data_IF_903303131074
#
_entry.id   IF_903303131074
#
_cell.length_a   1.000
_cell.length_b   1.000
_cell.length_c   1.000
_cell.angle_alpha   90.00
_cell.angle_beta   90.00
_cell.angle_gamma   90.00
#
_symmetry.space_group_name_H-M   'P 1'
#
loop_
_entity.id
_entity.type
_entity.pdbx_description
1 polymer ?
#
# COMPACT_ATOMS: atom_id res chain seq x y z
N UNK A 1 -12.50 -40.57 -5.34
CA UNK A 1 -13.05 -39.09 -4.98
C UNK A 1 -11.76 -38.30 -5.23
N UNK A 2 -12.16 -37.81 -6.95
CA UNK A 2 -10.98 -36.34 -7.39
C UNK A 2 -11.20 -35.55 -6.20
N UNK A 3 -10.37 -35.13 -5.65
CA UNK A 3 -9.88 -34.10 -4.83
C UNK A 3 -9.83 -32.40 -5.51
N UNK A 4 -10.70 -31.72 -5.54
CA UNK A 4 -10.26 -30.65 -6.39
C UNK A 4 -10.19 -29.38 -5.37
N UNK A 5 -9.23 -28.40 -6.31
CA UNK A 5 -9.34 -27.03 -5.04
C UNK A 5 -10.27 -26.61 -4.91
N UNK A 6 -10.47 -25.89 -4.07
CA UNK A 6 -11.67 -25.20 -3.58
C UNK A 6 -11.51 -23.96 -2.76
N UNK A 7 -12.23 -22.75 -3.27
CA UNK A 7 -12.94 -21.52 -1.85
C UNK A 7 -14.04 -22.07 -1.50
N UNK A 8 -13.87 -21.79 -0.31
CA UNK A 8 -14.95 -22.45 1.04
C UNK A 8 -15.08 -21.33 2.28
N UNK A 9 -16.27 -21.36 2.83
CA UNK A 9 -16.35 -20.29 3.76
C UNK A 9 -16.57 -21.31 5.40
N UNK A 10 -16.36 -20.70 6.38
CA UNK A 10 -16.81 -22.16 7.63
C UNK A 10 -18.33 -22.13 7.66
N UNK A 11 -18.04 -23.36 8.04
CA UNK A 11 -19.29 -24.11 8.84
C UNK A 11 -19.45 -23.80 10.50
N UNK A 12 -20.96 -23.83 10.97
CA UNK A 12 -21.10 -24.43 12.09
C UNK A 12 -20.55 -25.41 12.66
N UNK A 13 -20.89 -25.91 11.72
CA UNK A 13 -20.69 -27.71 11.67
C UNK A 13 -19.19 -27.81 11.92
N UNK A 14 -18.72 -29.27 13.20
CA UNK A 14 -17.46 -29.10 13.16
C UNK A 14 -17.08 -29.76 11.84
N UNK A 15 -15.63 -29.59 11.50
CA UNK A 15 -15.17 -30.44 10.13
C UNK A 15 -15.62 -30.43 9.06
N UNK A 16 -16.65 -29.51 9.10
CA UNK A 16 -17.44 -29.01 7.46
C UNK A 16 -16.78 -27.61 6.91
N UNK A 17 -17.37 -27.52 5.79
CA UNK A 17 -17.16 -26.05 5.28
C UNK A 17 -18.15 -25.85 4.13
N UNK A 18 -18.62 -24.88 4.17
CA UNK A 18 -19.41 -23.96 2.62
C UNK A 18 -19.05 -23.70 1.33
N UNK A 19 -19.06 -24.55 0.48
CA UNK A 19 -18.41 -23.92 -1.10
C UNK A 19 -18.91 -22.83 -1.33
N UNK A 20 -18.81 -22.52 -2.99
CA UNK A 20 -19.44 -21.79 -3.37
C UNK A 20 -20.94 -21.87 -3.74
N UNK A 21 -21.35 -22.83 -3.83
CA UNK A 21 -22.86 -22.84 -4.44
C UNK A 21 -23.69 -23.04 -3.07
N UNK A 22 -22.64 -22.71 -1.54
CA UNK A 22 -23.77 -22.93 -0.14
C UNK A 22 -23.71 -24.08 0.09
N UNK A 23 -23.62 -25.54 -0.38
CA UNK A 23 -23.33 -26.71 0.11
C UNK A 23 -22.53 -26.83 1.00
N UNK A 24 -23.23 -27.12 2.71
CA UNK A 24 -22.12 -27.47 3.12
C UNK A 24 -21.50 -29.20 3.32
N UNK A 25 -20.01 -28.97 2.76
CA UNK A 25 -19.29 -30.51 2.51
C UNK A 25 -18.58 -30.68 4.13
N UNK A 26 -18.31 -32.09 4.21
CA UNK A 26 -17.40 -32.57 4.87
C UNK A 26 -16.00 -32.73 4.65
N UNK A 27 -14.92 -32.25 5.26
CA UNK A 27 -13.37 -31.97 4.82
C UNK A 27 -13.05 -33.04 5.12
N UNK A 28 -11.88 -33.86 4.16
CA UNK A 28 -11.64 -35.12 4.50
C UNK A 28 -11.03 -35.30 5.96
N UNK A 29 -11.25 -36.49 6.31
CA UNK A 29 -10.77 -36.81 7.69
C UNK A 29 -8.92 -36.97 7.88
N UNK A 30 -8.26 -37.09 6.58
CA UNK A 30 -6.86 -37.07 6.54
C UNK A 30 -6.58 -35.39 6.73
N UNK A 31 -7.29 -34.86 6.40
CA UNK A 31 -6.70 -33.22 6.03
C UNK A 31 -6.65 -32.22 7.66
N UNK A 32 -5.98 -31.49 7.67
CA UNK A 32 -6.17 -30.35 8.70
C UNK A 32 -5.83 -29.03 8.44
N UNK A 33 -6.20 -28.04 9.19
CA UNK A 33 -6.14 -25.90 8.72
C UNK A 33 -4.88 -25.74 9.31
N UNK A 34 -4.26 -25.38 8.10
CA UNK A 34 -2.71 -24.72 8.16
C UNK A 34 -3.82 -23.15 8.68
N UNK A 35 -3.75 -22.15 9.55
CA UNK A 35 -3.59 -21.25 9.97
C UNK A 35 -3.34 -20.04 9.08
N UNK A 36 -3.79 -18.87 9.14
CA UNK A 36 -3.23 -18.01 8.89
C UNK A 36 -1.94 -17.25 9.09
N UNK A 37 -0.59 -17.64 8.30
CA UNK A 37 0.54 -16.30 9.02
C UNK A 37 1.63 -16.93 8.43
N UNK A 38 2.17 -17.97 7.89
CA UNK A 38 3.30 -18.43 7.05
C UNK A 38 2.63 -18.25 5.70
N UNK A 39 3.05 -17.23 4.68
CA UNK A 39 3.08 -17.49 3.59
C UNK A 39 3.86 -17.98 2.44
N UNK A 40 4.85 -19.03 2.74
CA UNK A 40 5.81 -19.93 2.88
C UNK A 40 5.03 -20.90 2.26
N UNK A 41 4.87 -21.35 3.68
CA UNK A 41 3.95 -22.76 3.66
C UNK A 41 2.69 -22.74 3.02
N UNK A 42 1.88 -21.77 2.77
CA UNK A 42 0.55 -21.63 2.38
C UNK A 42 0.61 -21.43 0.64
N UNK A 43 1.88 -21.37 -0.25
CA UNK A 43 2.40 -20.86 -1.16
C UNK A 43 3.06 -22.27 -1.79
N UNK A 44 3.88 -23.14 -0.57
CA UNK A 44 3.71 -24.77 -0.86
C UNK A 44 3.13 -25.45 -1.26
N UNK A 45 1.81 -25.93 -0.02
CA UNK A 45 0.63 -26.25 -0.36
C UNK A 45 -0.06 -26.40 -1.13
N UNK A 46 -0.30 -24.80 -2.16
CA UNK A 46 -1.49 -25.03 -2.86
C UNK A 46 -0.68 -24.99 -4.30
N UNK A 47 0.49 -25.01 -4.65
CA UNK A 47 1.46 -25.47 -5.30
C UNK A 47 1.50 -27.32 -5.50
N UNK A 48 1.43 -28.05 -4.15
CA UNK A 48 1.78 -29.33 -4.84
C UNK A 48 0.65 -30.05 -4.58
N UNK A 49 -0.14 -29.56 -4.52
CA UNK A 49 -1.63 -30.26 -4.98
C UNK A 49 -3.13 -29.42 -4.52
N UNK A 50 -4.33 -30.06 -4.37
CA UNK A 50 -5.48 -29.71 -3.78
C UNK A 50 -5.24 -29.29 -2.52
N UNK A 51 -6.04 -28.07 -2.80
CA UNK A 51 -6.49 -27.56 -1.46
C UNK A 51 -7.34 -26.73 -0.96
N UNK A 52 -8.10 -26.95 0.23
CA UNK A 52 -9.07 -25.68 -0.04
C UNK A 52 -8.82 -24.66 1.20
N UNK A 53 -9.24 -23.36 0.20
CA UNK A 53 -8.81 -22.09 0.85
C UNK A 53 -9.79 -21.27 1.62
N UNK A 54 -9.99 -21.28 2.45
CA UNK A 54 -11.25 -20.93 3.70
C UNK A 54 -11.55 -19.20 4.09
N UNK A 55 -12.50 -18.89 3.72
CA UNK A 55 -12.81 -17.05 3.56
C UNK A 55 -13.85 -16.82 4.58
N UNK A 56 -13.97 -15.65 5.16
CA UNK A 56 -15.26 -15.15 5.65
C UNK A 56 -15.33 -13.92 5.03
N UNK A 57 -16.64 -13.70 4.95
CA UNK A 57 -16.73 -11.54 4.59
C UNK A 57 -17.05 -11.64 5.51
N UNK A 58 -16.17 -10.10 5.90
CA UNK A 58 -16.42 -9.25 7.36
C UNK A 58 -16.11 -7.60 6.60
N UNK A 59 -18.14 -7.47 6.29
CA UNK A 59 -18.11 -6.60 5.87
C UNK A 59 -17.94 -6.27 4.24
N UNK A 60 -16.91 -5.19 3.72
CA UNK A 60 -16.68 -5.28 2.60
C UNK A 60 -15.83 -6.23 2.47
N UNK A 61 -14.79 -6.60 3.37
CA UNK A 61 -13.44 -7.46 3.35
C UNK A 61 -13.45 -9.08 2.93
N UNK A 62 -12.92 -9.73 2.28
CA UNK A 62 -12.79 -11.08 2.63
C UNK A 62 -11.78 -11.31 3.31
N UNK A 63 -11.67 -12.16 4.60
CA UNK A 63 -10.74 -12.78 5.43
C UNK A 63 -10.23 -13.85 5.38
N UNK A 64 -9.12 -14.21 4.99
CA UNK A 64 -8.32 -15.59 5.38
C UNK A 64 -8.75 -16.17 6.37
N UNK A 65 -9.62 -17.35 6.86
CA UNK A 65 -9.25 -18.37 8.16
C UNK A 65 -8.50 -19.88 7.82
N UNK A 66 -7.72 -19.58 6.76
CA UNK A 66 -6.46 -20.48 6.59
C UNK A 66 -6.83 -21.32 5.24
N UNK A 67 -5.86 -22.69 5.03
CA UNK A 67 -5.90 -23.77 4.14
C UNK A 67 -6.22 -24.78 4.60
N UNK A 68 -7.34 -25.79 4.46
CA UNK A 68 -7.35 -26.67 4.48
C UNK A 68 -6.69 -27.77 3.43
N UNK A 69 -5.58 -28.90 3.92
CA UNK A 69 -4.65 -29.66 2.94
C UNK A 69 -4.42 -30.88 3.94
N UNK A 70 -4.30 -31.95 3.28
CA UNK A 70 -3.51 -33.34 3.88
C UNK A 70 -2.37 -32.32 5.39
N UNK A 71 -2.43 -33.35 6.14
CA UNK A 71 -1.89 -33.04 7.43
C UNK A 71 -0.22 -33.56 7.21
N UNK A 72 -0.31 -34.86 6.36
CA UNK A 72 1.07 -35.32 6.13
C UNK A 72 1.45 -34.34 5.25
N UNK A 73 1.64 -33.79 4.48
CA UNK A 73 2.00 -32.66 3.48
C UNK A 73 2.34 -31.51 4.44
N UNK A 74 0.87 -30.84 4.84
CA UNK A 74 1.45 -29.70 5.97
C UNK A 74 2.37 -30.05 6.68
N UNK A 75 2.62 -31.13 7.78
CA UNK A 75 3.87 -31.32 8.28
C UNK A 75 4.76 -31.75 7.52
N UNK A 76 5.11 -32.43 6.52
CA UNK A 76 6.25 -32.54 5.71
C UNK A 76 6.90 -31.37 4.79
N UNK A 77 6.03 -30.21 4.36
CA UNK A 77 6.48 -28.74 3.79
C UNK A 77 6.95 -28.50 5.30
N UNK A 78 6.06 -28.17 6.36
CA UNK A 78 6.84 -27.20 7.52
C UNK A 78 8.14 -27.83 8.06
N UNK A 79 8.27 -28.94 8.30
CA UNK A 79 10.25 -29.43 8.76
C UNK A 79 10.96 -29.27 7.22
N UNK A 80 10.89 -29.31 6.08
CA UNK A 80 11.78 -28.40 5.27
C UNK A 80 11.63 -27.02 5.40
N UNK A 81 10.77 -26.57 5.25
CA UNK A 81 11.12 -24.91 5.93
C UNK A 81 11.73 -24.86 6.79
N UNK A 82 11.50 -25.52 8.58
CA UNK A 82 12.38 -25.19 9.33
C UNK A 82 13.46 -25.48 9.07
N UNK A 83 13.89 -26.46 8.22
CA UNK A 83 15.87 -26.60 7.59
C UNK A 83 16.29 -25.68 7.02
N UNK A 84 15.33 -24.96 6.27
CA UNK A 84 15.91 -24.08 5.09
C UNK A 84 16.07 -22.96 5.98
N UNK A 85 15.12 -22.51 6.99
CA UNK A 85 15.34 -21.37 8.32
C UNK A 85 16.64 -21.33 8.62
N UNK A 86 16.96 -22.59 9.20
CA UNK A 86 17.75 -22.73 9.75
C UNK A 86 19.87 -22.97 9.60
N UNK A 87 19.71 -22.83 7.70
CA UNK A 87 20.31 -22.74 6.87
C UNK A 87 21.01 -21.14 6.98
N UNK A 88 22.56 -20.87 7.45
CA UNK A 88 22.68 -19.48 7.70
C UNK A 88 22.93 -18.81 6.23
N UNK A 89 22.70 -19.91 5.24
CA UNK A 89 22.93 -18.78 3.59
C UNK A 89 21.66 -18.62 3.75
N UNK A 90 20.24 -19.10 3.97
CA UNK A 90 19.07 -18.33 4.05
C UNK A 90 19.10 -16.80 4.88
N UNK A 91 19.73 -17.03 5.64
CA UNK A 91 19.43 -15.77 6.82
C UNK A 91 20.69 -14.09 5.63
N UNK A 92 21.51 -14.92 5.66
CA UNK A 92 22.54 -13.96 4.47
C UNK A 92 21.37 -13.36 3.31
N UNK A 93 20.94 -14.24 2.68
CA UNK A 93 20.12 -14.46 1.56
C UNK A 93 18.75 -13.10 1.45
N UNK A 94 18.34 -13.53 3.25
CA UNK A 94 17.38 -12.35 3.13
C UNK A 94 17.94 -10.88 3.50
N UNK A 95 19.06 -10.95 4.40
CA UNK A 95 19.81 -9.51 4.60
C UNK A 95 20.36 -9.05 3.42
N UNK A 96 20.73 -9.71 2.88
CA UNK A 96 21.22 -9.14 1.21
C UNK A 96 19.70 -8.65 1.00
N UNK A 97 18.85 -9.32 0.57
CA UNK A 97 17.36 -8.71 -0.13
C UNK A 97 16.64 -7.79 1.09
N UNK A 98 16.93 -7.54 1.99
CA UNK A 98 16.65 -6.07 2.73
C UNK A 98 17.46 -5.10 2.55
N UNK A 99 19.07 -5.27 2.54
CA UNK A 99 20.22 -3.93 1.77
C UNK A 99 20.28 -4.16 0.56
N UNK A 100 19.16 -4.57 -0.25
CA UNK A 100 19.03 -3.97 -1.68
C UNK A 100 17.66 -3.68 -2.11
N UNK A 101 17.03 -3.75 -1.16
CA UNK A 101 15.36 -2.63 -0.99
C UNK A 101 15.52 -1.31 -0.22
N UNK A 102 16.31 -1.09 0.94
CA UNK A 102 16.64 -0.08 1.32
C UNK A 102 17.31 0.63 -0.07
N UNK A 103 18.53 0.48 -0.32
CA UNK A 103 19.41 1.06 -1.36
C UNK A 103 17.64 1.40 -2.70
N UNK A 104 17.19 0.08 -2.99
CA UNK A 104 16.28 0.95 -4.44
C UNK A 104 15.05 1.71 -3.07
N UNK A 105 14.88 1.97 -2.33
CA UNK A 105 14.07 2.77 -1.45
C UNK A 105 14.84 4.34 -1.56
N UNK A 106 15.51 4.08 -0.81
CA UNK A 106 16.72 5.67 -0.98
C UNK A 106 16.23 5.69 -2.34
N UNK A 107 17.32 5.14 -3.73
CA UNK A 107 16.93 6.12 -5.01
C UNK A 107 15.37 5.88 -5.54
N UNK A 108 14.94 5.80 -4.92
CA UNK A 108 13.23 5.75 -5.37
C UNK A 108 13.43 6.96 -4.82
N UNK A 109 13.57 7.16 -3.27
CA UNK A 109 13.01 8.32 -3.13
C UNK A 109 13.51 9.53 -3.59
N UNK A 110 14.76 9.59 -3.55
CA UNK A 110 15.38 10.78 -4.26
C UNK A 110 14.74 11.24 -5.90
N UNK A 111 14.47 10.06 -6.63
CA UNK A 111 14.19 10.27 -7.86
C UNK A 111 12.71 10.93 -7.75
N UNK A 112 12.06 10.27 -6.95
CA UNK A 112 10.34 11.28 -6.93
C UNK A 112 10.77 12.93 -6.02
N UNK A 113 11.73 13.04 -5.04
CA UNK A 113 11.59 14.23 -5.03
C UNK A 113 12.00 15.47 -6.15
N UNK A 114 13.03 14.71 -7.15
CA UNK A 114 13.25 15.12 -8.16
C UNK A 114 11.96 15.60 -8.67
N UNK A 115 11.23 14.68 -9.16
CA UNK A 115 10.08 14.60 -10.21
C UNK A 115 8.91 16.19 -9.35
N UNK A 116 9.34 15.82 -8.12
CA UNK A 116 8.63 16.82 -7.61
C UNK A 116 8.97 18.12 -7.84
N UNK A 117 10.32 18.40 -7.51
CA UNK A 117 11.02 19.66 -8.10
C UNK A 117 10.84 19.80 -9.13
N UNK A 118 10.81 19.05 -10.42
CA UNK A 118 10.51 19.27 -11.60
C UNK A 118 9.25 20.00 -11.78
N UNK A 119 8.26 19.23 -11.17
CA UNK A 119 7.21 19.05 -11.29
C UNK A 119 6.39 20.59 -10.27
N UNK A 120 6.87 21.52 -9.56
CA UNK A 120 7.07 22.44 -9.12
C UNK A 120 7.52 23.49 -10.12
N UNK A 121 8.60 23.72 -10.32
CA UNK A 121 9.19 24.46 -11.51
C UNK A 121 9.29 26.12 -11.33
N UNK A 122 9.97 26.27 -10.05
CA UNK A 122 9.42 27.87 -9.23
C UNK A 122 10.51 28.43 -10.32
N UNK A 123 9.83 29.94 -10.13
CA UNK A 123 11.28 30.71 -10.93
C UNK A 123 12.45 30.81 -9.74
N UNK A 124 13.70 30.41 -10.67
CA UNK A 124 15.33 30.74 -9.81
C UNK A 124 14.94 31.23 -8.20
N UNK A 125 14.24 32.43 -8.24
CA UNK A 125 13.77 33.12 -6.32
C UNK A 125 13.71 32.33 -5.74
N UNK A 126 12.88 31.66 -6.26
CA UNK A 126 12.26 30.50 -5.10
C UNK A 126 12.67 29.43 -5.29
N UNK A 127 14.11 28.95 -5.94
CA UNK A 127 14.96 27.40 -5.79
C UNK A 127 14.74 26.66 -4.52
N UNK A 128 15.21 27.57 -3.18
CA UNK A 128 15.36 26.68 -2.35
C UNK A 128 13.81 26.40 -1.59
N UNK A 129 12.68 27.19 -2.01
CA UNK A 129 11.64 26.99 -1.22
C UNK A 129 11.20 25.55 -1.93
N UNK A 130 11.39 25.65 -3.77
CA UNK A 130 11.21 24.12 -3.93
C UNK A 130 11.53 23.10 -3.34
N UNK A 131 13.14 22.98 -3.28
CA UNK A 131 13.69 22.55 -2.58
C UNK A 131 13.15 21.38 -1.78
N UNK A 132 13.10 22.96 -0.58
CA UNK A 132 12.62 22.35 1.13
C UNK A 132 10.63 21.57 0.53
N UNK A 133 9.90 22.18 0.21
CA UNK A 133 9.02 21.75 -0.14
C UNK A 133 8.90 19.82 -1.06
N UNK A 134 9.77 20.33 -2.13
CA UNK A 134 10.15 18.95 -2.83
C UNK A 134 10.18 17.94 -1.86
N UNK A 135 11.37 18.26 -0.82
CA UNK A 135 11.90 16.93 -0.10
C UNK A 135 10.94 16.77 1.17
N UNK A 136 10.39 17.58 1.79
CA UNK A 136 8.94 17.07 2.70
C UNK A 136 8.11 16.39 2.18
N UNK A 137 7.81 16.63 0.92
CA UNK A 137 6.79 15.94 0.10
C UNK A 137 7.07 14.40 0.17
N UNK A 138 8.18 14.22 -0.48
CA UNK A 138 8.28 13.11 -0.56
C UNK A 138 9.23 12.03 0.52
N UNK A 139 9.82 12.78 1.14
CA UNK A 139 9.43 12.47 2.94
C UNK A 139 8.17 11.69 3.19
N UNK A 140 7.07 12.38 3.46
CA UNK A 140 5.91 11.96 3.46
C UNK A 140 5.51 10.97 2.84
N UNK A 141 5.49 10.86 1.56
CA UNK A 141 4.68 10.38 0.30
C UNK A 141 5.26 8.49 0.13
N UNK A 142 6.94 8.92 0.32
CA UNK A 142 7.74 7.90 -0.40
C UNK A 142 7.58 6.61 0.40
N UNK A 143 7.50 6.45 1.92
CA UNK A 143 7.56 5.51 2.85
C UNK A 143 6.09 4.49 2.52
N UNK A 144 6.70 3.25 2.70
CA UNK A 144 6.15 2.15 3.07
C UNK A 144 4.84 2.24 4.14
N UNK A 145 3.36 2.12 3.29
CA UNK A 145 2.32 2.87 4.02
C UNK A 145 2.19 3.99 4.01
N UNK A 146 2.40 5.03 3.55
CA UNK A 146 2.21 6.08 3.85
C UNK A 146 0.85 6.69 3.21
N UNK A 147 0.11 5.76 2.65
CA UNK A 147 -1.31 6.01 2.22
C UNK A 147 -1.53 6.93 1.19
N UNK A 148 -0.57 7.27 0.07
CA UNK A 148 -0.38 8.04 -0.63
C UNK A 148 -0.03 7.37 -1.85
N UNK A 149 0.01 8.00 -3.34
CA UNK A 149 -0.13 6.91 -5.04
C UNK A 149 1.14 6.60 -4.77
N UNK A 150 2.40 7.67 -4.18
CA UNK A 150 3.89 7.80 -4.42
C UNK A 150 4.50 6.27 -5.19
N UNK A 151 3.97 5.07 -4.89
CA UNK A 151 4.77 4.04 -5.35
C UNK A 151 3.75 2.78 -6.05
N UNK A 152 2.06 3.31 -6.34
CA UNK A 152 1.81 2.60 -7.69
C UNK A 152 2.49 2.44 -9.09
N UNK A 153 2.83 1.28 -9.07
CA UNK A 153 3.37 0.97 -10.60
C UNK A 153 2.92 1.40 -11.83
N UNK A 154 1.73 1.29 -11.63
CA UNK A 154 0.91 1.42 -13.12
C UNK A 154 0.95 3.29 -13.39
N UNK A 155 1.21 4.04 -12.08
CA UNK A 155 1.10 5.56 -12.32
C UNK A 155 2.89 5.79 -12.46
N UNK A 156 2.70 6.47 -13.87
CA UNK A 156 4.41 7.34 -14.26
C UNK A 156 4.74 8.27 -12.77
N UNK A 157 6.12 8.31 -12.39
CA UNK A 157 6.09 9.28 -11.84
C UNK A 157 5.91 10.36 -11.05
N UNK A 158 5.88 11.35 -12.60
CA UNK A 158 5.72 12.73 -12.82
C UNK A 158 3.91 12.83 -12.14
N UNK A 159 3.38 12.10 -12.69
CA UNK A 159 2.18 12.54 -12.41
C UNK A 159 1.69 12.05 -10.92
N UNK A 160 2.69 10.80 -10.22
CA UNK A 160 2.13 10.42 -8.10
C UNK A 160 2.82 11.83 -8.30
N UNK A 161 4.11 12.10 -8.38
CA UNK A 161 4.55 13.45 -8.04
C UNK A 161 3.81 15.05 -7.81
N UNK A 162 3.14 15.02 -9.25
CA UNK A 162 1.89 15.93 -9.46
C UNK A 162 0.66 15.42 -8.26
N UNK A 163 0.33 14.51 -8.29
CA UNK A 163 -0.71 14.05 -7.07
C UNK A 163 -0.57 14.25 -6.21
N UNK A 164 0.52 13.71 -5.63
CA UNK A 164 1.42 14.11 -4.10
C UNK A 164 1.27 15.38 -3.72
N UNK A 165 1.86 16.22 -4.70
CA UNK A 165 2.27 17.59 -4.42
C UNK A 165 0.69 18.82 -4.42
N UNK A 166 -0.21 18.15 -4.95
CA UNK A 166 -1.47 18.57 -4.90
C UNK A 166 -2.57 18.03 -3.52
N UNK A 167 -1.81 17.06 -3.09
CA UNK A 167 -2.52 16.44 -2.09
C UNK A 167 -1.80 17.56 -1.04
N UNK A 168 -0.44 17.19 -0.55
CA UNK A 168 0.24 17.76 0.38
C UNK A 168 -0.85 19.42 0.00
N UNK A 169 -0.41 20.06 -1.18
CA UNK A 169 -0.81 21.32 -0.49
C UNK A 169 -2.02 21.51 0.05
N UNK A 170 -3.29 20.32 -0.43
CA UNK A 170 -4.43 20.77 0.04
C UNK A 170 -4.73 20.11 1.48
N UNK A 171 -3.48 19.33 2.35
CA UNK A 171 -3.41 19.47 3.82
C UNK A 171 -2.60 20.63 4.26
N UNK A 172 -2.10 21.44 3.49
CA UNK A 172 -0.66 22.52 4.46
C UNK A 172 -1.58 23.67 4.04
N UNK A 173 -2.28 24.12 3.14
CA UNK A 173 -2.40 25.79 2.73
C UNK A 173 -3.66 25.71 2.52
N UNK A 174 -4.50 25.12 3.07
CA UNK A 174 -6.14 24.77 3.08
C UNK A 174 -6.64 24.46 4.41
N UNK A 175 -7.70 24.99 4.81
CA UNK A 175 -8.27 24.20 6.45
C UNK A 175 -8.84 23.03 5.40
N UNK A 176 -8.18 22.11 4.98
CA UNK A 176 -9.41 20.67 4.57
C UNK A 176 -9.40 19.78 5.31
N UNK A 177 -8.90 19.97 6.56
CA UNK A 177 -8.94 18.58 7.83
C UNK A 177 -9.87 18.97 8.46
N UNK A 178 -10.10 20.12 8.88
CA UNK A 178 -11.18 20.74 9.11
C UNK A 178 -12.59 21.07 8.65
N UNK A 179 -12.66 20.81 7.03
CA UNK A 179 -13.57 21.41 6.48
C UNK A 179 -14.89 20.21 6.79
N UNK A 180 -16.01 20.56 7.18
CA UNK A 180 -17.14 19.27 7.02
C UNK A 180 -17.70 19.36 5.97
N UNK A 181 -17.48 18.21 5.28
CA UNK A 181 -17.78 17.90 3.93
C UNK A 181 -19.23 16.62 4.03
N UNK A 182 -20.25 17.23 3.64
CA UNK A 182 -21.32 16.26 3.61
C UNK A 182 -21.12 14.89 2.91
N UNK A 183 -21.51 13.79 3.74
CA UNK A 183 -21.61 12.29 2.94
C UNK A 183 -22.55 12.31 2.27
N UNK A 184 -22.62 13.25 0.83
CA UNK A 184 -23.66 12.73 -0.16
C UNK A 184 -22.48 12.39 -1.50
N UNK A 185 -22.54 11.19 -2.19
CA UNK A 185 -21.77 10.27 -3.50
C UNK A 185 -21.11 11.73 -4.20
N UNK A 186 -19.91 11.52 -4.60
CA UNK A 186 -19.16 12.95 -5.14
C UNK A 186 -18.65 13.81 -5.04
N UNK A 187 -19.04 14.14 -3.47
CA UNK A 187 -19.64 15.23 -3.12
C UNK A 187 -17.74 15.73 -2.46
N UNK A 188 -16.89 14.90 -1.78
CA UNK A 188 -15.56 14.89 -1.52
C UNK A 188 -14.62 15.00 -2.62
N UNK A 189 -15.21 14.31 -3.69
CA UNK A 189 -14.18 14.54 -4.88
C UNK A 189 -14.36 15.99 -5.49
N UNK A 190 -15.46 16.46 -6.05
CA UNK A 190 -15.62 18.06 -6.14
C UNK A 190 -15.06 18.81 -5.27
N UNK A 191 -15.07 18.90 -3.91
CA UNK A 191 -14.50 19.18 -2.91
C UNK A 191 -12.93 19.62 -3.34
N UNK A 192 -12.46 18.27 -3.03
CA UNK A 192 -10.84 17.69 -3.44
C UNK A 192 -10.06 18.93 -5.04
N UNK A 193 -11.27 18.93 -5.81
CA UNK A 193 -11.32 19.02 -7.58
C UNK A 193 -11.09 20.87 -7.23
N UNK A 194 -12.11 21.48 -6.45
CA UNK A 194 -11.84 22.82 -6.22
C UNK A 194 -10.79 23.18 -5.49
N UNK A 195 -10.23 22.55 -4.24
CA UNK A 195 -8.77 22.93 -3.37
C UNK A 195 -7.87 22.41 -4.70
N UNK A 196 -7.73 21.98 -5.44
CA UNK A 196 -6.66 21.36 -6.45
C UNK A 196 -6.29 22.31 -7.47
N UNK A 197 -7.15 23.05 -7.78
CA UNK A 197 -7.22 24.25 -8.71
C UNK A 197 -6.90 25.40 -7.91
N UNK A 198 -6.97 25.58 -6.45
CA UNK A 198 -7.01 26.39 -6.20
C UNK A 198 -5.26 26.60 -5.64
N UNK A 199 -4.69 25.16 -5.34
CA UNK A 199 -3.50 24.69 -5.01
C UNK A 199 -2.58 25.16 -6.71
N UNK A 200 -2.85 24.43 -7.46
CA UNK A 200 -2.41 24.91 -9.08
C UNK A 200 -2.27 26.69 -9.09
N UNK A 201 -3.31 27.31 -8.67
CA UNK A 201 -3.18 28.93 -8.90
C UNK A 201 -2.12 29.23 -8.22
N UNK A 202 -1.69 29.42 -6.56
CA UNK A 202 -1.04 29.43 -5.70
C UNK A 202 0.71 28.97 -6.63
N UNK A 203 0.62 27.55 -6.73
CA UNK A 203 1.83 27.50 -7.22
C UNK A 203 2.57 28.30 -8.53
N UNK A 204 1.61 28.07 -9.46
CA UNK A 204 1.84 29.12 -10.54
C UNK A 204 2.53 30.50 -10.58
N UNK A 205 1.64 31.58 -9.14
CA UNK A 205 2.70 32.74 -8.52
C UNK A 205 3.96 32.47 -8.46
N UNK A 206 4.59 31.14 -8.02
CA UNK A 206 6.09 30.74 -7.65
C UNK A 206 6.40 30.50 -8.91
N UNK A 207 6.17 29.67 -9.88
CA UNK A 207 6.54 29.01 -11.16
C UNK A 207 6.67 30.95 -12.04
N UNK A 208 6.21 31.88 -11.64
CA UNK A 208 5.78 32.89 -12.62
C UNK A 208 7.35 34.27 -11.52
N UNK A 209 7.64 33.40 -10.56
CA UNK A 209 8.62 34.67 -9.71
C UNK A 209 7.84 35.67 -9.48
N UNK A 210 6.46 35.66 -9.18
CA UNK A 210 5.41 36.64 -8.38
C UNK A 210 6.28 36.86 -6.99
N UNK A 211 6.23 37.88 -6.80
CA UNK A 211 6.31 38.52 -5.41
C UNK A 211 5.24 38.11 -4.31
N UNK A 212 5.89 37.21 -3.09
CA UNK A 212 4.44 36.60 -2.31
C UNK A 212 5.10 37.23 -0.45
N UNK A 213 4.22 37.85 0.29
CA UNK A 213 4.24 38.00 1.27
C UNK A 213 4.65 37.05 2.11
N UNK A 214 5.40 36.97 2.90
CA UNK A 214 5.61 35.95 4.17
C UNK A 214 4.16 35.03 4.60
N UNK A 215 3.52 35.86 4.85
CA UNK A 215 1.94 35.43 5.47
C UNK A 215 1.60 34.26 4.51
N UNK A 216 2.10 34.14 3.28
CA UNK A 216 1.52 33.18 2.16
C UNK A 216 1.31 32.29 2.96
N UNK A 217 -0.18 31.03 2.56
CA UNK A 217 -0.13 29.74 3.27
C UNK A 217 1.03 29.11 2.67
N UNK A 218 1.66 28.51 1.78
CA UNK A 218 2.86 27.74 1.22
C UNK A 218 4.22 28.63 2.38
N UNK A 219 4.84 29.26 2.18
CA UNK A 219 5.48 29.93 2.87
C UNK A 219 5.40 29.48 4.54
N UNK A 220 4.12 29.99 5.51
CA UNK A 220 3.76 29.55 6.84
C UNK A 220 4.02 28.30 6.48
N UNK A 221 3.21 27.39 5.57
CA UNK A 221 3.39 25.95 5.67
C UNK A 221 4.76 25.31 5.69
N UNK A 222 6.13 25.69 5.05
CA UNK A 222 7.15 25.69 4.54
C UNK A 222 8.26 25.78 6.23
N UNK A 223 7.60 27.11 6.91
CA UNK A 223 8.44 27.49 8.29
C UNK A 223 8.09 26.58 9.45
N UNK A 224 7.11 26.21 8.83
CA UNK A 224 6.23 25.29 10.39
C UNK A 224 6.59 23.91 10.33
N UNK A 225 7.33 23.32 10.98
CA UNK A 225 7.86 21.70 10.84
C UNK A 225 8.62 21.82 9.75
#
# INVERSE_FOLDING_TARGET
MNIETLEVSPSAKPGHVVNARGETIKVPDSWTLLKPGDAALSRRIKKEGPSWSMKEKKGRRLISKGIWAPADRIAALRAELMQERLDPSYQKKLDAGRKRREKQQLAYAADFESSVRDYLSFAPAYAALAAAMAKKIADHATPVGSGTVARTKQIPIEQRAEAATIAWMRHQTTAYDDMVIPRVKGRRREVRSLLAKRSKLLLNDYRNGTERPESCPLSTALKTN
#
